data_IF_066029554376
#
_entry.id   IF_066029554376
#
_cell.length_a   1.000
_cell.length_b   1.000
_cell.length_c   1.000
_cell.angle_alpha   90.00
_cell.angle_beta   90.00
_cell.angle_gamma   90.00
#
_symmetry.space_group_name_H-M   'P 1'
#
loop_
_entity.id
_entity.type
_entity.pdbx_description
1 polymer ?
#
# COMPACT_ATOMS: atom_id res chain seq x y z
N UNK A 1 33.52 14.73 -25.86
CA UNK A 1 33.39 15.09 -24.68
C UNK A 1 32.15 16.34 -24.65
N UNK A 2 32.36 17.28 -24.97
CA UNK A 2 31.33 17.89 -24.99
C UNK A 2 29.46 17.65 -25.29
N UNK A 3 29.45 16.88 -26.56
CA UNK A 3 28.22 15.86 -26.55
C UNK A 3 28.23 14.77 -26.27
N UNK A 4 29.21 14.19 -25.52
CA UNK A 4 28.96 13.41 -24.53
C UNK A 4 28.58 13.46 -23.15
N UNK A 5 28.85 14.49 -22.96
CA UNK A 5 28.26 15.64 -21.43
C UNK A 5 27.06 15.23 -21.32
N UNK A 6 26.87 16.12 -22.25
CA UNK A 6 25.05 16.54 -22.99
C UNK A 6 23.78 14.89 -22.77
N UNK A 7 24.82 14.31 -23.58
CA UNK A 7 23.22 12.97 -23.49
C UNK A 7 23.72 12.62 -21.95
N UNK A 8 24.83 12.60 -21.03
CA UNK A 8 24.90 11.68 -20.15
C UNK A 8 24.17 12.58 -19.00
N UNK A 9 23.77 13.87 -18.91
CA UNK A 9 22.90 14.98 -18.67
C UNK A 9 21.28 14.58 -18.62
N UNK A 10 21.03 14.34 -19.91
CA UNK A 10 19.25 13.93 -20.23
C UNK A 10 19.09 12.78 -20.07
N UNK A 11 20.08 11.87 -19.33
CA UNK A 11 19.39 10.46 -19.02
C UNK A 11 19.52 10.42 -17.39
N UNK A 12 20.62 11.36 -16.96
CA UNK A 12 19.96 10.86 -15.52
C UNK A 12 18.76 11.83 -15.24
N UNK A 13 18.48 12.73 -15.66
CA UNK A 13 17.15 13.70 -15.56
C UNK A 13 15.80 12.76 -15.53
N UNK A 14 15.92 11.85 -16.61
CA UNK A 14 14.72 11.40 -16.89
C UNK A 14 14.69 9.98 -16.02
N UNK A 15 15.75 9.40 -15.10
CA UNK A 15 15.61 8.30 -14.04
C UNK A 15 15.16 8.87 -12.65
N UNK A 16 15.52 10.48 -12.32
CA UNK A 16 14.98 11.27 -11.70
C UNK A 16 13.56 11.35 -11.41
N UNK A 17 13.19 11.48 -12.87
CA UNK A 17 11.64 11.70 -12.84
C UNK A 17 10.62 10.84 -12.64
N UNK A 18 10.92 9.40 -13.59
CA UNK A 18 10.05 8.09 -13.22
C UNK A 18 10.65 7.54 -12.22
N UNK A 19 11.56 7.96 -10.93
CA UNK A 19 11.70 7.54 -9.45
C UNK A 19 10.79 8.31 -8.79
N UNK A 20 10.29 9.22 -9.18
CA UNK A 20 9.32 10.69 -8.06
C UNK A 20 7.81 9.80 -8.76
N UNK A 21 7.97 9.51 -10.09
CA UNK A 21 5.98 8.84 -10.77
C UNK A 21 6.08 7.75 -10.41
N UNK A 22 7.01 7.09 -9.65
CA UNK A 22 6.54 5.43 -9.62
C UNK A 22 6.04 5.75 -7.66
N UNK A 23 6.98 6.71 -6.80
CA UNK A 23 6.51 6.93 -5.64
C UNK A 23 5.10 7.03 -5.32
N UNK A 24 5.00 8.42 -6.27
CA UNK A 24 3.37 9.25 -6.68
C UNK A 24 2.24 8.50 -6.56
N UNK A 25 1.86 7.23 -7.27
CA UNK A 25 1.72 6.26 -7.88
C UNK A 25 1.55 5.17 -6.57
N UNK A 26 2.42 4.88 -6.27
CA UNK A 26 2.35 3.95 -4.59
C UNK A 26 1.43 5.38 -3.74
N UNK A 27 1.77 6.32 -3.82
CA UNK A 27 0.91 6.95 -2.58
C UNK A 27 -0.55 7.25 -2.76
N UNK A 28 -0.52 7.66 -4.28
CA UNK A 28 -2.28 7.29 -4.33
C UNK A 28 -3.01 6.47 -4.35
N UNK A 29 -2.17 4.97 -4.65
CA UNK A 29 -3.01 3.73 -4.09
C UNK A 29 -3.12 3.31 -2.70
N UNK A 30 -2.34 3.98 -1.57
CA UNK A 30 -2.49 4.46 -0.42
C UNK A 30 -3.88 5.61 0.36
N UNK A 31 -3.71 6.65 -0.99
CA UNK A 31 -5.49 7.24 -0.50
C UNK A 31 -6.24 7.02 -0.60
N UNK A 32 -6.24 5.97 -2.14
CA UNK A 32 -7.55 5.90 -2.36
C UNK A 32 -8.01 4.80 -1.15
N UNK A 33 -7.47 3.39 -0.48
CA UNK A 33 -7.41 2.97 0.34
C UNK A 33 -7.52 3.54 1.60
N UNK A 34 -7.16 4.65 2.17
CA UNK A 34 -7.62 5.32 2.57
C UNK A 34 -9.22 6.00 3.14
N UNK A 35 -9.52 6.53 1.75
CA UNK A 35 -10.88 6.81 1.12
C UNK A 35 -11.68 5.45 1.16
N UNK A 36 -11.20 4.71 0.76
CA UNK A 36 -12.28 3.66 0.77
C UNK A 36 -12.59 2.81 2.06
N UNK A 37 -11.75 2.77 2.73
CA UNK A 37 -11.90 2.59 3.71
C UNK A 37 -12.70 3.61 4.48
N UNK A 38 -12.74 4.75 4.87
CA UNK A 38 -13.29 5.77 5.61
C UNK A 38 -14.93 5.56 5.14
N UNK A 39 -15.19 4.99 3.35
CA UNK A 39 -16.20 4.88 3.15
C UNK A 39 -17.13 3.99 3.55
N UNK A 40 -16.42 2.64 3.92
CA UNK A 40 -17.00 1.60 4.66
C UNK A 40 -16.74 0.61 3.13
N UNK A 41 -16.02 0.84 2.14
CA UNK A 41 -15.85 -0.46 1.05
C UNK A 41 -14.90 -1.14 0.92
N UNK A 42 -15.13 -1.88 1.79
CA UNK A 42 -14.02 -3.02 2.20
C UNK A 42 -13.33 -3.65 0.31
N UNK A 43 -14.37 -3.95 -0.29
CA UNK A 43 -14.31 -4.25 -1.74
C UNK A 43 -13.26 -3.67 -2.82
N UNK A 44 -13.34 -2.54 -2.80
CA UNK A 44 -12.72 -1.10 -3.11
C UNK A 44 -11.08 -0.92 -2.30
N UNK A 45 -11.45 -0.64 -1.20
CA UNK A 45 -10.00 -1.10 0.01
C UNK A 45 -9.32 -1.99 -0.84
N UNK A 46 -9.71 -2.96 -0.83
CA UNK A 46 -8.90 -4.73 -1.22
C UNK A 46 -8.06 -4.30 -2.73
N UNK A 47 -8.84 -3.50 -3.94
CA UNK A 47 -8.17 -3.61 -5.24
C UNK A 47 -6.46 -2.95 -4.99
N UNK A 48 -6.12 -1.80 -3.75
CA UNK A 48 -4.81 -2.15 -3.45
C UNK A 48 -3.48 -3.49 -3.09
N UNK A 49 -4.72 -4.48 -3.29
CA UNK A 49 -3.85 -5.19 -3.15
C UNK A 49 -3.58 -6.74 -4.09
N UNK A 50 -2.37 -7.46 -4.11
CA UNK A 50 -2.63 -8.22 -5.32
C UNK A 50 -3.11 -8.96 -5.15
N UNK A 51 -4.30 -9.11 -6.41
CA UNK A 51 -5.41 -10.50 -6.64
C UNK A 51 -4.34 -11.45 -7.15
N UNK A 52 -4.19 -12.15 -6.19
CA UNK A 52 -3.02 -13.63 -6.19
C UNK A 52 -3.43 -14.65 -4.54
N UNK A 53 -3.89 -15.89 -4.78
CA UNK A 53 -4.05 -16.62 -3.98
C UNK A 53 -1.97 -16.58 -3.35
N UNK A 54 -1.06 -15.77 -3.73
CA UNK A 54 -0.08 -15.60 -3.26
C UNK A 54 0.07 -14.27 -2.48
N UNK A 55 -0.64 -13.68 -2.25
CA UNK A 55 -0.76 -12.07 -1.56
C UNK A 55 -0.59 -12.64 -0.20
N UNK A 56 0.29 -11.70 0.76
CA UNK A 56 0.80 -12.71 1.86
C UNK A 56 0.36 -11.52 2.68
N UNK A 57 -0.27 -11.99 4.12
CA UNK A 57 -0.85 -11.15 5.28
C UNK A 57 -0.33 -11.50 6.43
N UNK A 58 0.71 -11.14 7.24
CA UNK A 58 1.52 -11.24 8.50
C UNK A 58 0.61 -10.24 9.31
N UNK A 59 -0.19 -11.15 10.51
CA UNK A 59 -0.61 -10.16 11.48
C UNK A 59 -0.54 -11.01 13.15
N UNK A 60 -1.33 -10.56 14.07
CA UNK A 60 -1.38 -11.22 15.21
C UNK A 60 -1.36 -12.61 15.46
N UNK A 61 -2.34 -13.13 14.51
CA UNK A 61 -3.11 -14.32 14.68
C UNK A 61 -1.70 -15.48 13.28
N UNK A 62 -0.82 -15.03 13.26
CA UNK A 62 -0.34 -15.41 11.93
C UNK A 62 -0.03 -14.76 10.78
N UNK A 63 0.53 -15.58 9.62
CA UNK A 63 0.38 -15.53 8.30
C UNK A 63 -0.68 -16.07 7.55
N UNK A 64 -1.71 -15.42 6.78
CA UNK A 64 -2.73 -15.77 5.73
C UNK A 64 -1.95 -15.82 4.49
N UNK A 65 -2.85 -16.61 3.23
CA UNK A 65 -2.54 -16.01 1.96
C UNK A 65 -3.77 -15.78 1.10
N UNK A 66 -3.42 -15.26 -0.22
CA UNK A 66 -4.55 -14.78 -0.91
C UNK A 66 -5.47 -13.61 -0.36
N UNK A 67 -5.53 -13.33 -1.94
CA UNK A 67 -6.52 -12.02 -1.65
C UNK A 67 -8.00 -12.64 -1.27
N UNK A 68 -8.65 -13.01 -1.77
CA UNK A 68 -9.79 -13.86 -1.97
C UNK A 68 -9.91 -14.13 0.02
N UNK A 69 -9.09 -14.82 0.81
CA UNK A 69 -9.54 -15.31 2.12
C UNK A 69 -8.85 -13.87 2.70
N UNK A 70 -8.38 -12.71 2.73
CA UNK A 70 -7.91 -11.49 3.16
C UNK A 70 -9.43 -10.83 3.43
N UNK A 71 -9.95 -10.50 2.09
CA UNK A 71 -11.30 -10.30 1.90
C UNK A 71 -12.20 -10.37 2.58
N UNK A 72 -12.20 -12.24 2.64
CA UNK A 72 -13.03 -12.23 3.59
C UNK A 72 -13.05 -12.47 5.36
N UNK A 73 -12.01 -11.98 5.40
CA UNK A 73 -11.85 -11.91 6.83
C UNK A 73 -11.35 -10.75 6.99
N UNK A 74 -11.76 -9.53 6.27
CA UNK A 74 -12.29 -8.32 6.26
C UNK A 74 -13.20 -7.88 6.83
N UNK A 75 -14.08 -8.65 5.75
CA UNK A 75 -15.53 -8.21 5.89
C UNK A 75 -16.44 -9.48 7.36
N UNK A 76 -15.76 -10.21 7.55
CA UNK A 76 -15.62 -11.10 8.94
C UNK A 76 -15.77 -9.71 9.91
N UNK A 77 -14.51 -9.49 9.94
CA UNK A 77 -13.92 -8.53 11.13
C UNK A 77 -14.69 -7.34 11.17
N UNK A 78 -15.32 -6.84 10.09
CA UNK A 78 -16.32 -5.35 9.59
C UNK A 78 -17.13 -5.68 9.16
N UNK A 79 -18.13 -6.10 9.31
CA UNK A 79 -19.40 -6.61 9.06
C UNK A 79 -20.19 -4.82 8.54
N UNK A 80 -20.02 -4.13 9.44
CA UNK A 80 -20.91 -2.53 8.85
C UNK A 80 -19.46 -1.35 9.49
N UNK A 81 -20.00 -0.38 8.62
CA UNK A 81 -19.03 0.70 8.81
C UNK A 81 -19.43 0.79 9.87
N UNK A 82 -20.28 0.96 10.98
CA UNK A 82 -20.27 1.56 12.10
C UNK A 82 -18.97 0.87 13.45
N UNK A 83 -18.52 0.09 13.09
CA UNK A 83 -17.39 -0.66 13.91
C UNK A 83 -16.41 -0.18 13.20
N UNK A 84 -16.11 0.16 11.82
CA UNK A 84 -14.83 0.77 11.18
C UNK A 84 -14.06 1.78 11.69
N UNK A 85 -14.73 2.75 12.21
CA UNK A 85 -13.80 3.75 12.68
C UNK A 85 -13.62 4.59 11.32
N UNK A 86 -12.64 5.75 11.74
CA UNK A 86 -11.82 6.30 10.89
C UNK A 86 -10.82 6.12 10.40
N UNK A 87 -9.94 5.58 9.47
CA UNK A 87 -8.25 5.21 9.46
C UNK A 87 -7.21 6.42 8.65
N UNK A 88 -6.46 6.58 9.07
CA UNK A 88 -5.41 7.26 8.42
C UNK A 88 -4.38 6.73 8.35
N UNK A 89 -3.40 7.14 7.31
CA UNK A 89 -2.03 6.29 7.13
C UNK A 89 -0.87 7.54 7.71
N UNK A 90 -0.18 6.80 8.09
CA UNK A 90 1.35 7.97 7.85
C UNK A 90 2.37 7.07 7.90
N UNK A 91 3.02 7.51 6.22
CA UNK A 91 4.20 6.90 5.62
C UNK A 91 5.42 7.78 6.80
N UNK A 92 6.05 6.31 7.22
CA UNK A 92 7.75 6.66 7.44
C UNK A 92 8.80 6.23 6.37
N UNK A 93 8.07 6.13 5.40
CA UNK A 93 9.22 5.09 4.48
C UNK A 93 9.05 4.46 3.22
N UNK A 94 9.32 5.34 2.66
CA UNK A 94 9.14 4.51 1.22
C UNK A 94 10.26 4.42 0.49
N UNK A 95 11.06 3.25 -0.18
CA UNK A 95 12.22 3.22 -1.17
C UNK A 95 11.24 2.52 -2.36
N UNK A 96 11.22 2.85 -3.86
CA UNK A 96 10.85 2.47 -4.67
C UNK A 96 12.78 2.09 -5.38
N UNK A 97 12.51 0.53 -5.83
CA UNK A 97 13.58 0.01 -6.36
C UNK A 97 12.89 -0.84 -7.95
N UNK A 98 13.16 -0.63 -9.00
CA UNK A 98 12.57 -1.24 -10.51
C UNK A 98 11.46 -0.99 -10.28
N UNK A 99 11.06 -2.56 -10.03
CA UNK A 99 9.14 -2.86 -10.20
C UNK A 99 8.92 -3.36 -8.96
N UNK A 100 9.57 -3.14 -7.68
CA UNK A 100 9.35 -3.40 -6.79
C UNK A 100 9.66 -2.14 -5.79
N UNK A 101 8.78 -2.32 -4.35
CA UNK A 101 8.95 -1.27 -3.22
C UNK A 101 8.59 -1.34 -1.99
N UNK A 102 9.51 -0.97 -0.84
CA UNK A 102 9.79 -1.00 0.58
C UNK A 102 8.63 0.25 1.23
N UNK A 103 7.61 -0.14 2.35
CA UNK A 103 7.20 0.83 2.68
C UNK A 103 6.74 0.67 3.91
N UNK A 104 7.29 1.38 4.95
CA UNK A 104 7.30 1.11 6.52
C UNK A 104 6.17 2.92 6.95
N UNK A 105 5.18 2.40 7.78
CA UNK A 105 4.36 3.18 8.06
C UNK A 105 3.52 2.93 9.27
N UNK A 106 2.50 4.03 9.82
CA UNK A 106 1.43 3.68 11.07
C UNK A 106 0.26 3.48 10.33
N UNK A 107 -0.91 2.66 10.37
CA UNK A 107 -2.35 3.25 11.09
C UNK A 107 -2.94 3.79 12.22
N UNK A 108 -3.80 4.54 11.88
CA UNK A 108 -4.79 4.84 12.77
C UNK A 108 -5.78 5.20 12.41
N UNK A 109 -6.76 4.22 13.45
CA UNK A 109 -8.21 4.45 13.48
C UNK A 109 -9.12 4.66 14.16
N UNK A 110 -9.35 6.16 13.78
CA UNK A 110 -9.97 6.98 15.37
C UNK A 110 -11.59 6.63 15.62
N UNK A 111 -12.04 6.16 17.06
CA UNK A 111 -13.21 5.33 17.18
C UNK A 111 -13.74 6.34 18.47
N UNK A 112 -15.08 6.66 18.70
CA UNK A 112 -15.73 6.87 19.88
C UNK A 112 -15.43 6.55 21.31
N UNK A 113 -14.97 4.71 21.34
CA UNK A 113 -15.03 4.04 22.28
C UNK A 113 -13.33 3.91 22.04
N UNK A 114 -12.49 4.76 21.78
CA UNK A 114 -10.96 5.03 21.87
C UNK A 114 -9.95 4.58 20.56
N UNK A 115 -9.29 5.14 19.96
CA UNK A 115 -8.21 5.44 19.21
C UNK A 115 -7.45 3.94 19.06
N UNK A 116 -7.42 3.31 17.96
CA UNK A 116 -6.27 2.38 17.49
C UNK A 116 -5.45 2.50 16.94
N UNK A 117 -4.18 1.85 16.99
CA UNK A 117 -3.17 2.08 15.91
C UNK A 117 -1.82 1.06 15.94
N UNK A 118 -0.95 0.99 14.69
CA UNK A 118 0.06 -0.25 14.77
C UNK A 118 1.17 0.94 14.05
N UNK A 119 1.68 -0.22 13.23
CA UNK A 119 2.65 -0.26 11.93
C UNK A 119 2.43 -1.22 11.37
N UNK A 120 2.68 -1.00 10.32
CA UNK A 120 2.54 -1.64 8.95
C UNK A 120 4.06 -1.69 8.18
N UNK A 121 4.16 -2.65 7.51
CA UNK A 121 5.36 -2.88 6.49
C UNK A 121 4.81 -3.33 5.28
N UNK A 122 4.57 -2.61 4.54
CA UNK A 122 4.32 -3.12 2.78
C UNK A 122 5.38 -3.89 2.00
N UNK A 123 5.18 -4.67 1.58
CA UNK A 123 6.02 -4.73 0.02
C UNK A 123 5.29 -4.81 -1.02
N UNK A 124 5.77 -4.28 -2.14
CA UNK A 124 4.58 -3.99 -3.56
C UNK A 124 5.82 -4.42 -4.24
N UNK A 125 5.09 -4.69 -5.63
CA UNK A 125 5.43 -5.13 -6.55
C UNK A 125 4.74 -4.09 -7.98
N UNK A 126 5.23 -3.84 -9.19
CA UNK A 126 4.53 -3.20 -10.22
C UNK A 126 4.26 -4.59 -11.20
N UNK A 127 2.64 -5.17 -11.03
CA UNK A 127 2.28 -6.05 -11.95
C UNK A 127 1.68 -5.67 -12.78
N UNK A 128 1.66 -5.91 -14.62
CA UNK A 128 0.79 -5.40 -15.36
C UNK A 128 0.63 -4.11 -15.23
N UNK A 129 1.90 -3.11 -15.17
CA UNK A 129 1.82 -1.63 -14.79
C UNK A 129 1.33 -1.16 -13.67
N UNK A 130 0.90 -1.90 -13.00
CA UNK A 130 0.31 -1.39 -11.95
C UNK A 130 0.69 -1.86 -10.48
N UNK A 131 0.69 -0.78 -9.34
CA UNK A 131 1.55 -1.02 -8.02
C UNK A 131 0.89 -1.95 -7.43
N UNK A 132 0.61 -2.54 -6.68
CA UNK A 132 -0.05 -3.56 -5.86
C UNK A 132 0.69 -4.55 -4.60
N UNK A 133 0.04 -4.24 -3.24
CA UNK A 133 0.40 -4.87 -2.41
C UNK A 133 0.73 -6.00 -3.02
N UNK A 134 2.33 -6.71 -2.63
CA UNK A 134 1.81 -8.29 -2.46
C UNK A 134 2.21 -9.20 -0.95
N UNK A 135 2.64 -8.49 0.29
CA UNK A 135 3.38 -8.83 1.19
C UNK A 135 2.54 -7.77 2.10
N UNK A 136 1.54 -7.34 3.26
CA UNK A 136 1.22 -6.78 4.22
C UNK A 136 1.60 -7.46 5.67
N UNK A 137 2.32 -6.33 6.53
CA UNK A 137 2.95 -7.04 7.08
C UNK A 137 2.39 -5.83 8.44
N UNK A 138 1.10 -6.45 9.09
CA UNK A 138 0.81 -5.01 9.94
C UNK A 138 0.55 -5.92 11.64
N UNK A 139 1.39 -5.07 12.27
CA UNK A 139 1.14 -5.39 13.91
C UNK A 139 -0.02 -4.52 15.06
#
# INVERSE_FOLDING_TARGET
MKNTLFITILILTMACTQQSQEKEAILEVMSQQEQDWNNGDIDAFMQGYWQSDSLMFVGKSGIKFGWKTTLENYKKSYPDKSIMGKLSFTIEKLEVENQAAFMLGKWNITRDNGDIGGYFTLYWKKIDAKWVIVLDHTS
#
